data_IF_411396605603
#
_entry.id   IF_411396605603
#
_cell.length_a   1.000
_cell.length_b   1.000
_cell.length_c   1.000
_cell.angle_alpha   90.00
_cell.angle_beta   90.00
_cell.angle_gamma   90.00
#
_symmetry.space_group_name_H-M   'P 1'
#
loop_
_entity.id
_entity.type
_entity.pdbx_description
1 polymer ?
#
# COMPACT_ATOMS: atom_id res chain seq x y z
N UNK A 1 46.51 -59.56 5.10
CA UNK A 1 45.40 -58.40 5.73
C UNK A 1 45.62 -57.13 4.87
N UNK A 2 44.32 -56.65 4.18
CA UNK A 2 44.46 -55.63 3.31
C UNK A 2 44.20 -54.74 4.80
N UNK A 3 44.89 -53.32 4.20
CA UNK A 3 44.18 -52.26 4.86
C UNK A 3 44.36 -51.19 3.88
N UNK A 4 42.98 -51.00 3.19
CA UNK A 4 42.89 -50.03 2.41
C UNK A 4 42.63 -48.95 3.05
N UNK A 5 43.73 -47.60 2.71
CA UNK A 5 43.85 -46.33 3.92
C UNK A 5 42.27 -45.74 2.73
N UNK A 6 41.84 -44.63 3.99
CA UNK A 6 40.65 -43.66 3.37
C UNK A 6 40.99 -43.29 1.98
N UNK A 7 40.43 -42.68 1.60
CA UNK A 7 40.58 -42.11 0.40
C UNK A 7 40.72 -40.51 0.94
N UNK A 8 42.11 -39.80 0.84
CA UNK A 8 41.75 -37.97 1.28
C UNK A 8 41.26 -37.35 0.43
N UNK A 9 39.74 -36.56 0.81
CA UNK A 9 39.36 -35.77 0.56
C UNK A 9 39.95 -34.78 0.03
N UNK A 10 39.97 -34.56 -1.41
CA UNK A 10 40.60 -33.79 -2.42
C UNK A 10 39.80 -32.86 -1.99
N UNK A 11 41.33 -31.53 -1.57
CA UNK A 11 41.17 -29.81 -1.57
C UNK A 11 40.07 -29.26 -2.26
N UNK A 12 39.81 -29.46 -3.64
CA UNK A 12 38.68 -29.29 -4.08
C UNK A 12 37.58 -29.68 -3.77
N UNK A 13 37.02 -30.70 -3.54
CA UNK A 13 35.56 -31.07 -2.60
C UNK A 13 35.18 -30.05 -1.39
N UNK A 14 36.63 -29.77 -0.25
CA UNK A 14 36.25 -28.88 0.75
C UNK A 14 36.00 -27.44 0.41
N UNK A 15 37.03 -27.29 -0.56
CA UNK A 15 36.72 -25.67 -1.10
C UNK A 15 35.77 -25.47 -1.67
N UNK A 16 34.82 -26.43 -2.77
CA UNK A 16 33.86 -26.14 -3.53
C UNK A 16 32.37 -26.11 -2.48
N UNK A 17 32.87 -27.00 -1.48
CA UNK A 17 31.71 -27.26 -0.18
C UNK A 17 31.44 -25.95 0.50
N UNK A 18 32.89 -25.47 0.89
CA UNK A 18 32.96 -24.12 1.71
C UNK A 18 32.10 -22.57 0.89
N UNK A 19 32.44 -22.54 -0.43
CA UNK A 19 32.10 -21.41 -1.38
C UNK A 19 30.52 -21.96 -1.60
N UNK A 20 29.99 -23.24 -1.66
CA UNK A 20 28.59 -23.07 -1.62
C UNK A 20 27.97 -22.58 -0.28
N UNK A 21 28.25 -23.06 0.92
CA UNK A 21 27.85 -22.85 2.19
C UNK A 21 27.93 -21.18 2.41
N UNK A 22 29.02 -20.25 1.86
CA UNK A 22 29.50 -19.00 1.75
C UNK A 22 28.00 -18.13 0.95
N UNK A 23 28.09 -18.83 -0.20
CA UNK A 23 27.24 -18.50 -1.04
C UNK A 23 25.32 -18.82 -0.88
N UNK A 24 25.63 -19.62 -0.46
CA UNK A 24 23.78 -20.21 0.30
C UNK A 24 23.61 -19.58 1.80
N UNK A 25 24.40 -18.86 2.67
CA UNK A 25 24.53 -17.77 3.63
C UNK A 25 24.27 -16.76 2.95
N UNK A 26 25.01 -16.42 2.38
CA UNK A 26 24.92 -15.05 1.78
C UNK A 26 23.87 -14.38 0.95
N UNK A 27 23.04 -15.64 0.37
CA UNK A 27 21.64 -15.58 -0.60
C UNK A 27 20.56 -15.05 0.76
N UNK A 28 20.39 -16.42 1.69
CA UNK A 28 19.69 -16.33 2.89
C UNK A 28 19.89 -14.77 3.15
N UNK A 29 20.74 -14.05 3.79
CA UNK A 29 20.92 -12.99 4.59
C UNK A 29 20.43 -12.01 3.11
N UNK A 30 21.03 -11.95 2.10
CA UNK A 30 20.58 -10.41 1.55
C UNK A 30 18.76 -10.87 1.49
N UNK A 31 18.19 -11.85 1.22
CA UNK A 31 16.66 -12.04 1.06
C UNK A 31 16.22 -11.74 2.49
N UNK A 32 16.97 -11.58 3.50
CA UNK A 32 15.76 -11.26 4.41
C UNK A 32 16.20 -9.76 4.92
N UNK A 33 17.66 -9.24 4.60
CA UNK A 33 17.92 -7.93 4.79
C UNK A 33 16.67 -7.32 3.76
N UNK A 34 16.57 -7.72 2.50
CA UNK A 34 15.60 -7.31 1.69
C UNK A 34 14.46 -7.41 2.22
N UNK A 35 14.18 -8.11 2.71
CA UNK A 35 12.50 -8.20 3.34
C UNK A 35 12.59 -7.34 4.34
N UNK A 36 13.20 -7.16 5.34
CA UNK A 36 13.16 -6.00 6.27
C UNK A 36 13.59 -4.07 5.53
N UNK A 37 14.23 -5.00 4.71
CA UNK A 37 14.14 -3.42 4.04
C UNK A 37 12.62 -3.16 3.56
N UNK A 38 12.10 -4.19 2.81
CA UNK A 38 10.60 -3.54 2.37
C UNK A 38 9.74 -3.09 3.38
N UNK A 39 9.90 -3.85 4.71
CA UNK A 39 9.28 -2.97 5.83
C UNK A 39 9.40 -1.72 6.37
N UNK A 40 10.82 -1.45 6.25
CA UNK A 40 11.52 0.03 7.07
C UNK A 40 10.95 1.06 5.76
N UNK A 41 10.80 0.58 4.49
CA UNK A 41 10.15 1.33 3.13
C UNK A 41 8.74 2.08 3.73
N UNK A 42 7.83 1.40 4.58
CA UNK A 42 6.61 2.13 5.26
C UNK A 42 7.00 2.79 6.20
N UNK A 43 6.55 4.26 6.41
CA UNK A 43 6.22 5.13 7.33
C UNK A 43 4.71 4.87 8.05
N UNK A 44 4.42 4.07 9.01
CA UNK A 44 2.85 4.40 9.73
C UNK A 44 2.75 5.57 10.43
N UNK A 45 3.15 6.28 11.07
CA UNK A 45 2.91 7.77 11.38
C UNK A 45 3.57 8.94 10.30
N UNK A 46 3.13 8.89 9.35
CA UNK A 46 3.84 9.83 8.28
C UNK A 46 4.16 11.70 9.26
N UNK A 47 5.10 12.06 8.82
CA UNK A 47 5.27 13.59 9.03
C UNK A 47 3.63 14.36 8.78
N UNK A 48 3.47 13.83 7.77
CA UNK A 48 1.79 14.92 7.12
C UNK A 48 0.62 14.38 8.24
N UNK A 49 0.90 13.33 9.11
CA UNK A 49 -0.49 13.05 9.92
C UNK A 49 -0.47 13.71 11.45
N UNK A 50 0.70 14.59 11.44
CA UNK A 50 1.03 15.32 12.60
C UNK A 50 0.33 16.92 12.73
N UNK A 51 0.31 17.21 10.55
CA UNK A 51 -0.88 18.43 10.81
C UNK A 51 -2.66 17.70 10.55
N UNK A 52 -3.35 18.83 11.21
CA UNK A 52 -4.62 18.33 10.95
C UNK A 52 -4.97 18.88 9.41
N UNK A 53 -6.20 18.02 9.42
CA UNK A 53 -6.92 18.56 7.89
C UNK A 53 -7.54 19.60 7.55
N UNK A 54 -6.71 20.18 6.25
CA UNK A 54 -7.05 21.45 6.02
C UNK A 54 -8.76 21.31 5.30
N UNK A 55 -10.05 21.55 5.74
CA UNK A 55 -11.33 21.47 5.42
C UNK A 55 -11.72 22.77 5.01
N UNK A 56 -11.61 23.14 3.86
CA UNK A 56 -12.25 24.51 3.85
C UNK A 56 -13.71 24.15 3.52
N UNK A 57 -14.81 25.17 3.75
CA UNK A 57 -16.23 24.41 3.34
C UNK A 57 -16.29 24.34 1.71
N UNK A 58 -16.96 23.60 0.95
CA UNK A 58 -17.06 23.29 -0.32
C UNK A 58 -17.50 24.56 -0.59
N UNK A 59 -16.58 25.48 -1.46
CA UNK A 59 -17.47 26.75 -2.14
C UNK A 59 -18.54 26.54 -3.32
N UNK A 60 -18.79 25.53 -3.25
CA UNK A 60 -20.12 24.99 -4.16
C UNK A 60 -20.94 23.99 -3.51
N UNK A 61 -22.53 24.03 -3.86
CA UNK A 61 -23.41 22.89 -3.29
C UNK A 61 -22.47 21.35 -4.25
N UNK A 62 -23.24 20.66 -3.62
CA UNK A 62 -22.86 19.14 -4.11
C UNK A 62 -22.98 18.89 -5.60
N UNK A 63 -22.58 18.66 -6.87
CA UNK A 63 -22.56 18.59 -7.73
C UNK A 63 -23.20 17.50 -8.22
N UNK A 64 -23.28 16.57 -7.85
CA UNK A 64 -23.97 15.00 -7.56
C UNK A 64 -24.74 14.80 -6.51
N UNK A 65 -25.78 13.86 -6.66
CA UNK A 65 -26.55 13.14 -5.46
C UNK A 65 -25.91 12.04 -5.34
N UNK A 66 -25.05 11.13 -6.22
CA UNK A 66 -24.54 9.99 -5.65
C UNK A 66 -23.13 10.11 -7.05
N UNK A 67 -22.05 9.60 -5.91
CA UNK A 67 -20.88 9.33 -6.64
C UNK A 67 -20.73 8.01 -6.43
N UNK A 68 -19.90 7.34 -7.97
CA UNK A 68 -19.49 5.61 -7.82
C UNK A 68 -18.20 5.78 -8.11
N UNK A 69 -16.75 5.64 -7.38
CA UNK A 69 -15.64 5.50 -7.88
C UNK A 69 -15.50 4.00 -8.33
N UNK A 70 -14.79 3.48 -9.17
CA UNK A 70 -14.26 2.25 -9.76
C UNK A 70 -12.99 2.36 -10.51
N UNK A 71 -11.91 1.69 -9.17
CA UNK A 71 -10.60 1.13 -9.85
C UNK A 71 -10.62 0.09 -10.08
N UNK A 72 -9.92 0.21 -11.24
CA UNK A 72 -9.32 -1.06 -12.07
C UNK A 72 -7.85 -1.05 -11.87
N UNK A 73 -7.76 -1.73 -10.88
CA UNK A 73 -6.10 -2.13 -11.16
C UNK A 73 -5.59 -2.71 -12.18
N UNK A 74 -3.92 -2.23 -12.27
CA UNK A 74 -3.59 -2.85 -13.31
C UNK A 74 -3.48 -2.08 -14.88
N UNK A 75 -4.86 -1.02 -14.71
CA UNK A 75 -5.02 -1.14 -15.74
C UNK A 75 -4.17 0.34 -16.19
N UNK A 76 -3.24 -0.27 -17.46
CA UNK A 76 -2.37 0.65 -17.94
C UNK A 76 -3.33 1.59 -18.87
N UNK A 77 -3.00 2.80 -19.57
CA UNK A 77 -3.84 4.03 -20.41
C UNK A 77 -3.62 3.59 -21.84
N UNK A 78 -2.80 3.03 -22.25
CA UNK A 78 -2.71 2.37 -23.61
C UNK A 78 -3.27 0.85 -23.81
N UNK A 79 -4.00 0.39 -22.64
CA UNK A 79 -4.65 -0.63 -22.69
C UNK A 79 -5.99 -0.37 -22.88
N UNK A 80 -6.28 0.90 -22.21
CA UNK A 80 -7.50 0.84 -21.95
C UNK A 80 -7.88 1.56 -23.02
N UNK A 81 -7.39 2.24 -24.19
CA UNK A 81 -7.69 2.79 -25.02
C UNK A 81 -8.13 1.43 -26.20
N UNK A 82 -7.95 0.65 -25.98
CA UNK A 82 -8.13 -0.72 -26.86
C UNK A 82 -9.34 -1.11 -26.64
N UNK A 83 -10.45 -0.99 -25.45
CA UNK A 83 -11.30 -1.51 -24.62
C UNK A 83 -12.24 -0.87 -25.59
N UNK A 84 -13.57 -1.12 -25.78
CA UNK A 84 -14.69 -0.85 -26.47
C UNK A 84 -15.41 0.02 -25.86
N UNK A 85 -15.87 -0.85 -24.48
CA UNK A 85 -16.53 -0.39 -23.20
C UNK A 85 -16.07 1.36 -23.12
N UNK A 86 -15.02 0.86 -22.08
CA UNK A 86 -14.41 2.83 -22.16
C UNK A 86 -14.33 3.86 -22.63
N UNK A 87 -13.95 3.50 -24.28
CA UNK A 87 -14.08 4.04 -25.42
C UNK A 87 -15.76 5.04 -25.42
N UNK A 88 -16.52 3.83 -25.31
CA UNK A 88 -18.00 4.54 -25.55
C UNK A 88 -18.20 5.32 -24.22
N UNK A 89 -18.23 5.11 -22.80
CA UNK A 89 -17.83 6.26 -21.57
C UNK A 89 -17.17 7.33 -21.99
N UNK A 90 -16.23 7.36 -22.80
CA UNK A 90 -15.23 8.84 -22.99
C UNK A 90 -15.84 9.56 -23.78
N UNK A 91 -16.44 8.94 -25.01
CA UNK A 91 -17.07 9.54 -25.93
C UNK A 91 -18.65 10.26 -25.46
N UNK A 92 -18.98 9.71 -24.11
CA UNK A 92 -20.35 10.44 -23.19
C UNK A 92 -19.99 11.51 -22.55
N UNK A 93 -18.78 11.40 -21.69
CA UNK A 93 -18.19 11.86 -20.79
C UNK A 93 -16.98 12.81 -20.62
N UNK A 94 -15.92 12.93 -19.54
CA UNK A 94 -14.83 13.90 -19.54
C UNK A 94 -13.64 12.29 -19.26
N UNK A 95 -12.70 12.30 -20.07
CA UNK A 95 -11.53 11.50 -20.06
C UNK A 95 -10.38 12.63 -19.29
N UNK A 96 -9.48 12.21 -19.05
CA UNK A 96 -8.53 12.50 -18.11
C UNK A 96 -7.19 11.80 -18.51
N UNK A 97 -5.90 11.61 -18.20
CA UNK A 97 -4.50 11.34 -17.85
C UNK A 97 -4.25 11.46 -16.71
N UNK A 98 -4.09 10.39 -15.81
CA UNK A 98 -2.88 10.43 -14.78
C UNK A 98 -2.01 9.70 -14.85
N UNK A 99 -0.68 9.93 -13.36
CA UNK A 99 0.34 9.15 -13.93
C UNK A 99 0.55 8.92 -11.99
N UNK A 100 0.72 7.68 -11.61
CA UNK A 100 1.10 6.99 -10.96
C UNK A 100 2.19 7.45 -10.11
N UNK A 101 2.04 7.67 -9.13
CA UNK A 101 3.24 8.00 -7.86
C UNK A 101 4.44 6.94 -7.62
N UNK A 102 5.12 6.82 -7.92
CA UNK A 102 5.82 5.96 -7.64
C UNK A 102 6.12 5.79 -5.59
N UNK A 103 6.28 4.20 -5.14
CA UNK A 103 6.60 3.52 -6.19
C UNK A 103 4.31 2.57 -6.41
N UNK A 104 4.72 2.10 -7.75
CA UNK A 104 3.33 1.61 -8.43
C UNK A 104 2.79 0.85 -8.11
N UNK A 105 2.77 0.30 -6.55
CA UNK A 105 2.30 -0.97 -5.86
C UNK A 105 0.80 -0.11 -5.82
N UNK A 106 0.03 -1.52 -6.04
CA UNK A 106 -1.80 -1.50 -5.87
C UNK A 106 -2.00 -0.66 -4.32
N UNK A 107 -1.75 -1.14 -3.06
CA UNK A 107 -1.31 -0.48 -1.94
C UNK A 107 -1.60 1.04 -1.65
N UNK A 108 0.02 1.34 -2.23
CA UNK A 108 0.25 2.68 -2.49
C UNK A 108 -0.70 3.73 -2.92
N UNK A 109 -0.84 3.14 -4.25
CA UNK A 109 -1.77 3.87 -5.04
C UNK A 109 -3.49 3.56 -5.04
N UNK A 110 -3.75 3.04 -4.17
CA UNK A 110 -5.02 3.14 -3.42
C UNK A 110 -5.22 4.36 -2.68
N UNK A 111 -4.46 4.09 -1.34
CA UNK A 111 -3.91 5.25 -0.93
C UNK A 111 -3.90 7.10 -1.31
N UNK A 112 -2.77 7.15 -2.16
CA UNK A 112 -3.03 8.73 -3.09
C UNK A 112 -4.28 8.55 -3.68
N UNK A 113 -4.82 7.74 -3.81
CA UNK A 113 -6.34 7.98 -5.06
C UNK A 113 -7.16 8.36 -4.26
N UNK A 114 -7.52 8.28 -2.61
CA UNK A 114 -8.14 8.13 -1.78
C UNK A 114 -8.15 9.25 -0.60
N UNK A 115 -6.77 9.71 -0.73
CA UNK A 115 -6.26 10.81 0.22
C UNK A 115 -5.77 12.15 -0.62
N UNK A 116 -5.62 11.75 -2.00
CA UNK A 116 -5.12 12.62 -2.75
C UNK A 116 -3.39 12.77 -2.11
N UNK A 117 -2.44 12.06 -0.97
CA UNK A 117 -1.35 12.50 -0.66
C UNK A 117 -0.51 10.97 -1.20
N UNK A 118 0.18 11.44 -2.09
CA UNK A 118 1.22 10.70 -2.48
C UNK A 118 2.19 9.64 -1.66
N UNK A 119 2.45 8.59 -2.16
CA UNK A 119 3.71 7.29 -1.15
C UNK A 119 4.32 8.22 -0.37
N UNK A 120 5.08 8.85 -1.12
CA UNK A 120 6.46 9.48 -0.31
C UNK A 120 6.10 10.47 1.10
N UNK A 121 4.81 10.63 0.84
CA UNK A 121 4.21 11.66 2.48
C UNK A 121 2.85 11.09 2.91
N UNK A 122 2.52 10.51 2.59
CA UNK A 122 1.49 9.34 2.88
C UNK A 122 2.11 7.94 3.68
N UNK A 123 3.48 7.78 3.52
CA UNK A 123 4.07 6.74 4.65
C UNK A 123 3.92 5.34 3.94
N UNK A 124 2.61 5.16 2.94
CA UNK A 124 2.40 3.77 2.83
C UNK A 124 3.41 3.25 1.39
N UNK A 125 3.71 2.71 1.13
CA UNK A 125 5.36 2.55 -0.33
C UNK A 125 5.24 1.03 -0.25
N UNK A 126 4.77 0.12 0.70
CA UNK A 126 4.33 -1.37 -0.11
C UNK A 126 3.14 -1.97 0.18
N UNK A 127 3.08 -3.30 -0.62
CA UNK A 127 1.61 -4.00 -0.74
C UNK A 127 2.02 -4.53 1.20
N UNK A 128 3.50 -4.68 1.65
CA UNK A 128 2.66 -4.76 2.84
C UNK A 128 2.11 -3.78 4.22
N UNK A 129 2.09 -2.68 4.03
CA UNK A 129 1.96 -1.67 5.06
C UNK A 129 0.10 -2.48 5.59
N UNK A 130 0.12 -2.69 6.93
CA UNK A 130 -0.92 -3.52 7.69
C UNK A 130 -1.48 -2.46 8.50
N UNK A 131 -1.54 -1.34 8.99
CA UNK A 131 -2.05 -0.10 9.36
C UNK A 131 -2.78 0.37 9.03
N UNK A 132 -3.94 1.20 9.90
CA UNK A 132 -4.71 2.16 8.97
C UNK A 132 -4.33 3.86 9.09
N UNK A 133 -4.23 3.93 7.57
CA UNK A 133 -4.09 5.31 7.14
C UNK A 133 -3.92 6.42 8.26
N UNK A 134 -2.80 7.22 8.66
CA UNK A 134 -2.93 8.24 9.52
C UNK A 134 -3.11 9.45 8.66
N UNK A 135 -3.38 9.59 7.49
CA UNK A 135 -3.15 10.90 6.54
C UNK A 135 -5.22 11.05 6.22
N UNK A 136 -5.37 12.14 5.98
CA UNK A 136 -7.17 12.47 5.91
C UNK A 136 -7.50 11.40 4.19
N UNK A 137 -8.59 11.30 4.53
CA UNK A 137 -9.12 10.50 3.52
C UNK A 137 -10.35 10.77 2.87
N UNK A 138 -11.03 10.39 1.65
CA UNK A 138 -12.55 10.43 1.65
C UNK A 138 -13.34 10.01 2.41
N UNK A 139 -12.93 8.37 2.92
CA UNK A 139 -13.84 8.22 3.58
C UNK A 139 -13.86 8.74 5.13
N UNK A 140 -12.98 8.86 5.56
CA UNK A 140 -12.81 10.16 6.64
C UNK A 140 -13.58 11.28 6.25
N UNK A 141 -13.67 12.15 5.40
CA UNK A 141 -14.93 13.45 5.11
C UNK A 141 -16.52 12.56 4.86
N UNK A 142 -16.83 11.43 4.37
CA UNK A 142 -17.65 11.22 4.22
C UNK A 142 -18.69 10.60 5.44
N UNK A 143 -17.41 10.22 6.31
CA UNK A 143 -18.09 10.09 7.75
C UNK A 143 -18.26 11.31 8.72
N UNK A 144 -17.60 12.26 8.29
CA UNK A 144 -17.83 13.56 9.24
C UNK A 144 -19.19 14.15 8.52
N UNK A 145 -19.28 14.21 7.13
CA UNK A 145 -20.07 15.15 6.67
C UNK A 145 -22.18 13.96 6.75
N UNK A 146 -21.54 12.39 7.31
CA UNK A 146 -22.44 11.81 7.48
C UNK A 146 -23.09 12.21 8.93
N UNK A 147 -24.82 13.13 8.79
CA UNK A 147 -25.19 13.40 9.65
C UNK A 147 -25.75 12.20 10.22
N UNK A 148 -26.44 12.16 11.71
CA UNK A 148 -27.10 11.46 12.34
C UNK A 148 -28.45 10.89 12.25
N UNK A 149 -28.74 12.39 11.28
CA UNK A 149 -30.64 12.28 10.98
C UNK A 149 -30.50 11.92 8.91
N UNK A 150 -29.12 12.05 8.69
CA UNK A 150 -29.32 11.81 7.03
C UNK A 150 -28.08 10.98 6.32
N UNK A 151 -28.72 10.36 5.47
CA UNK A 151 -28.39 9.12 4.79
C UNK A 151 -27.43 8.89 4.01
N UNK A 152 -25.96 9.63 4.08
CA UNK A 152 -23.96 9.39 3.45
C UNK A 152 -23.96 7.79 3.82
N UNK A 153 -24.66 6.94 3.39
CA UNK A 153 -24.37 5.54 2.86
C UNK A 153 -23.52 5.32 2.10
N UNK A 154 -22.15 5.17 2.83
CA UNK A 154 -20.92 4.46 1.89
C UNK A 154 -20.98 3.24 1.90
N UNK A 155 -20.87 2.54 0.53
CA UNK A 155 -20.75 1.09 -0.10
C UNK A 155 -19.17 0.88 -0.43
N UNK A 156 -18.76 0.12 -0.11
CA UNK A 156 -17.27 -0.88 -0.68
C UNK A 156 -17.71 -1.88 -1.14
N UNK A 157 -17.35 -2.49 -2.48
CA UNK A 157 -16.52 -4.06 -2.38
C UNK A 157 -15.73 -3.70 -3.24
N UNK A 158 -14.78 -4.80 -2.89
CA UNK A 158 -13.61 -5.12 -3.41
C UNK A 158 -12.97 -6.56 -3.27
N UNK A 159 -12.67 -6.71 -4.28
CA UNK A 159 -12.14 -8.71 -3.88
C UNK A 159 -10.79 -8.26 -3.49
N UNK A 160 -9.88 -7.28 -2.95
CA UNK A 160 -8.61 -7.21 -2.23
C UNK A 160 -9.43 -6.49 -0.93
N UNK A 161 -9.03 -7.34 0.39
CA UNK A 161 -9.56 -7.07 1.93
C UNK A 161 -8.67 -6.16 2.49
N UNK A 162 -7.86 -5.45 2.07
CA UNK A 162 -6.72 -4.68 2.77
C UNK A 162 -7.34 -3.30 3.01
N UNK A 163 -8.29 -3.17 1.81
CA UNK A 163 -8.69 -1.88 1.74
C UNK A 163 -9.96 -1.11 3.09
N UNK A 164 -10.73 -2.09 3.81
CA UNK A 164 -11.31 -1.86 4.91
C UNK A 164 -10.46 -1.79 5.89
N UNK A 165 -9.14 -2.39 5.85
CA UNK A 165 -8.20 -2.04 7.15
C UNK A 165 -7.57 -1.20 6.94
N UNK A 166 -7.35 -0.80 6.00
CA UNK A 166 -6.61 0.60 5.99
C UNK A 166 -7.70 1.90 5.93
N UNK A 167 -8.76 1.92 5.74
CA UNK A 167 -9.24 3.07 6.09
C UNK A 167 -10.46 2.77 6.72
N UNK A 168 -11.30 1.91 7.81
CA UNK A 168 -11.35 1.79 8.83
C UNK A 168 -10.41 2.27 10.19
N UNK A 169 -10.80 3.55 10.64
CA UNK A 169 -10.58 3.48 11.91
C UNK A 169 -11.15 3.21 13.13
N UNK A 170 -10.88 2.50 14.03
CA UNK A 170 -11.22 2.93 15.19
C UNK A 170 -11.72 3.99 15.83
N UNK A 171 -13.04 4.39 16.61
CA UNK A 171 -13.70 5.47 16.75
C UNK A 171 -12.81 6.51 17.65
N UNK A 172 -12.17 5.67 18.42
CA UNK A 172 -11.18 6.51 19.72
C UNK A 172 -9.78 6.44 19.84
N UNK A 173 -9.29 6.56 17.82
CA UNK A 173 -7.60 6.99 17.68
C UNK A 173 -7.76 8.50 17.70
N UNK A 174 -6.78 9.25 18.96
CA UNK A 174 -6.55 10.74 18.75
C UNK A 174 -5.61 10.75 17.40
N UNK A 175 -5.76 11.56 16.86
CA UNK A 175 -4.87 11.67 15.70
C UNK A 175 -3.30 11.96 16.46
N UNK A 176 -3.08 11.89 17.53
CA UNK A 176 -1.95 12.64 18.87
C UNK A 176 -1.04 11.97 19.78
N UNK A 177 -1.81 10.68 19.91
CA UNK A 177 -1.15 9.46 20.96
C UNK A 177 0.01 9.08 20.07
N UNK A 178 1.08 9.32 20.77
CA UNK A 178 1.87 8.26 20.60
C UNK A 178 1.59 6.45 20.88
N UNK A 179 2.05 5.69 19.73
CA UNK A 179 1.89 4.47 20.03
C UNK A 179 3.39 3.99 20.49
N UNK A 180 3.48 4.14 21.82
CA UNK A 180 4.13 2.72 22.73
C UNK A 180 4.28 1.76 22.07
N UNK A 181 5.35 1.22 21.28
CA UNK A 181 5.19 -0.61 20.80
C UNK A 181 5.68 -1.62 21.98
N UNK A 182 4.61 -1.60 22.57
CA UNK A 182 4.75 -2.89 23.54
C UNK A 182 5.70 -3.98 22.96
N UNK A 183 6.99 -4.07 23.09
CA UNK A 183 7.53 -5.08 22.50
C UNK A 183 7.17 -6.16 24.19
N UNK A 184 6.62 -7.36 23.26
CA UNK A 184 6.12 -8.29 23.82
C UNK A 184 6.62 -9.82 23.04
N UNK A 185 7.52 -10.48 23.62
CA UNK A 185 7.82 -12.05 23.05
C UNK A 185 6.99 -12.51 22.56
#
# INVERSE_FOLDING_TARGET
MLRASPPSTPWSLVTATLFLVIGTWGAIQAGLSGSEFMDDLDRPVPALAASPPMVEPPPTPPLAERVVLVVIDGLRLDVSRQLPFLNELRARGIDGRARAQYPTFSRPGYVNILTGVPPAYSGVRTNRFRWPVRVDSLMDRMREAARPDGPLRAGFASDYDAMPRLFLRPRALPLHDDFEVGADR
#
